data_IF_205121809572
#
_entry.id   IF_205121809572
#
_cell.length_a   1.000
_cell.length_b   1.000
_cell.length_c   1.000
_cell.angle_alpha   90.00
_cell.angle_beta   90.00
_cell.angle_gamma   90.00
#
_symmetry.space_group_name_H-M   'P 1'
#
loop_
_entity.id
_entity.type
_entity.pdbx_description
1 polymer ?
#
# COMPACT_ATOMS: atom_id res chain seq x y z
N UNK A 1 4.83 -25.42 -14.20
CA UNK A 1 3.77 -25.40 -13.64
C UNK A 1 4.00 -24.28 -12.85
N UNK A 2 3.36 -22.93 -12.92
CA UNK A 2 3.50 -21.87 -12.11
C UNK A 2 1.85 -21.66 -11.25
N UNK A 3 2.57 -22.00 -9.96
CA UNK A 3 2.06 -21.68 -8.73
C UNK A 3 1.53 -19.99 -8.80
N UNK A 4 -0.04 -19.83 -8.39
CA UNK A 4 -0.14 -18.85 -8.33
C UNK A 4 0.32 -18.37 -6.82
N UNK A 5 0.91 -17.32 -6.68
CA UNK A 5 0.76 -16.88 -5.28
C UNK A 5 -0.36 -15.82 -4.67
N UNK A 6 -0.96 -16.53 -4.23
CA UNK A 6 -2.53 -15.67 -3.43
C UNK A 6 -1.83 -14.93 -2.35
N UNK A 7 -1.98 -13.80 -1.96
CA UNK A 7 -2.06 -13.04 -1.24
C UNK A 7 -3.04 -12.15 -0.30
N UNK A 8 -3.47 -12.25 0.65
CA UNK A 8 -4.62 -12.39 1.25
C UNK A 8 -4.34 -10.64 2.17
N UNK A 9 -5.50 -9.41 2.06
CA UNK A 9 -5.20 -8.38 2.85
C UNK A 9 -6.40 -8.22 3.17
N UNK A 10 -6.49 -7.28 4.42
CA UNK A 10 -8.06 -6.42 5.36
C UNK A 10 -8.14 -5.36 4.49
N UNK A 11 -9.48 -5.01 4.15
CA UNK A 11 -9.85 -3.72 3.93
C UNK A 11 -9.26 -3.62 2.66
N UNK A 12 -10.37 -3.37 1.74
CA UNK A 12 -9.74 -2.60 -0.26
C UNK A 12 -9.58 -0.79 -0.08
N UNK A 13 -8.97 -0.52 -0.55
CA UNK A 13 -8.41 0.91 -0.56
C UNK A 13 -7.35 1.56 -1.51
N UNK A 14 -7.62 2.32 -1.26
CA UNK A 14 -5.99 3.28 -2.16
C UNK A 14 -4.73 3.59 -1.26
N UNK A 15 -3.87 3.21 -0.85
CA UNK A 15 -2.88 3.10 -0.30
C UNK A 15 -1.75 4.62 -0.50
N UNK A 16 -2.00 5.51 0.56
CA UNK A 16 -0.78 6.88 -0.01
C UNK A 16 0.48 6.44 1.74
N UNK A 17 1.40 7.44 0.80
CA UNK A 17 2.25 7.42 1.64
C UNK A 17 2.38 9.01 1.91
N UNK A 18 2.84 9.15 3.44
CA UNK A 18 3.10 10.68 3.73
C UNK A 18 4.78 10.83 2.98
N UNK A 19 5.17 12.13 2.20
CA UNK A 19 6.21 12.45 1.45
C UNK A 19 7.42 12.92 2.47
N UNK A 20 7.27 13.14 3.82
CA UNK A 20 8.05 13.34 5.17
C UNK A 20 8.23 12.29 6.15
N UNK A 21 7.40 11.51 6.36
CA UNK A 21 7.68 10.61 7.12
C UNK A 21 7.03 9.18 6.64
N UNK A 22 7.25 9.11 5.78
CA UNK A 22 7.46 7.91 4.56
C UNK A 22 6.42 6.87 5.31
N UNK A 23 5.06 7.05 6.15
CA UNK A 23 4.51 6.54 6.76
C UNK A 23 3.43 6.07 5.79
N UNK A 24 2.85 4.76 5.78
CA UNK A 24 1.54 4.39 4.99
C UNK A 24 -0.02 4.57 5.51
N UNK A 25 -0.92 5.02 4.66
CA UNK A 25 -2.27 4.93 4.76
C UNK A 25 -2.95 4.27 4.27
N UNK A 26 -3.67 3.67 4.43
CA UNK A 26 -5.21 3.34 3.71
C UNK A 26 -6.45 4.36 3.58
N UNK A 27 -6.79 4.61 2.78
CA UNK A 27 -7.82 5.75 2.29
C UNK A 27 -7.84 7.01 2.94
N UNK A 28 -6.78 7.48 3.35
CA UNK A 28 -6.24 8.63 4.18
C UNK A 28 -5.46 9.25 3.06
N UNK A 29 -6.03 11.14 2.33
CA UNK A 29 -4.94 11.41 1.67
C UNK A 29 -3.86 12.70 2.26
N UNK A 30 -4.17 12.59 3.44
CA UNK A 30 -3.48 13.77 4.39
C UNK A 30 -2.59 13.21 5.86
N UNK A 31 -1.85 13.07 5.54
CA UNK A 31 -0.31 12.76 6.81
C UNK A 31 -1.10 13.47 8.43
N UNK A 32 -2.58 12.29 9.14
CA UNK A 32 -2.61 13.33 10.02
C UNK A 32 -1.42 13.77 11.52
N UNK A 33 -0.47 13.40 10.59
CA UNK A 33 0.64 14.30 12.04
C UNK A 33 1.09 15.75 11.10
N UNK A 34 1.56 15.60 9.85
CA UNK A 34 2.28 16.98 9.36
C UNK A 34 0.60 17.64 8.23
N UNK A 35 0.03 16.81 8.27
CA UNK A 35 -1.18 17.54 7.27
C UNK A 35 -0.76 17.64 5.67
N UNK A 36 0.42 17.41 5.11
CA UNK A 36 0.73 17.32 3.84
C UNK A 36 0.24 16.68 2.93
N UNK A 37 -0.16 16.85 1.75
CA UNK A 37 -1.17 15.38 1.07
C UNK A 37 -0.09 14.54 1.24
N UNK A 38 -0.31 13.39 1.05
CA UNK A 38 0.71 12.21 0.72
C UNK A 38 0.24 11.24 -0.38
N UNK A 39 1.20 10.56 -0.99
CA UNK A 39 1.71 10.49 -2.59
C UNK A 39 0.79 9.23 -2.58
N UNK A 40 0.01 9.17 -3.69
CA UNK A 40 -0.70 7.49 -4.06
C UNK A 40 0.02 7.03 -4.76
N UNK A 41 0.02 5.78 -3.68
CA UNK A 41 1.09 4.36 -4.09
C UNK A 41 0.09 3.69 -4.88
N UNK A 42 -0.84 3.25 -4.67
CA UNK A 42 -1.83 2.12 -5.38
C UNK A 42 -2.86 1.81 -4.44
N UNK A 43 -3.72 0.44 -5.15
CA UNK A 43 -4.61 -0.12 -4.94
C UNK A 43 -4.38 -1.53 -4.06
N UNK A 44 -4.44 -1.45 -2.98
CA UNK A 44 -4.06 -2.46 -2.04
C UNK A 44 -5.18 -2.23 -0.22
N UNK A 45 -4.29 -3.15 0.35
CA UNK A 45 -5.28 -2.93 2.47
C UNK A 45 -4.35 -3.31 3.34
N UNK A 46 -4.53 -3.51 4.37
CA UNK A 46 -3.58 -3.56 5.44
C UNK A 46 -3.35 -5.44 5.33
N UNK A 47 -2.34 -5.77 5.88
CA UNK A 47 -1.42 -6.76 6.56
C UNK A 47 -2.21 -7.17 7.51
N UNK A 48 -3.42 -8.97 7.45
CA UNK A 48 -4.23 -8.80 8.45
C UNK A 48 -3.44 -9.53 10.07
N UNK A 49 -1.51 -9.46 9.73
CA UNK A 49 -0.73 -9.58 11.02
C UNK A 49 -0.18 -8.28 11.35
N UNK A 50 -0.17 -7.44 11.08
CA UNK A 50 0.46 -6.24 11.76
C UNK A 50 -0.43 -5.11 11.41
N UNK A 51 -1.44 -5.25 10.60
CA UNK A 51 -2.69 -3.87 9.87
C UNK A 51 -1.59 -2.44 9.27
N UNK A 52 -0.35 -3.27 8.77
CA UNK A 52 0.57 -1.80 7.97
C UNK A 52 -0.39 -1.85 6.62
N UNK A 53 -0.61 -0.67 6.09
CA UNK A 53 -1.25 -0.77 4.30
C UNK A 53 0.08 -1.22 3.66
N UNK A 54 -0.44 -2.07 2.94
CA UNK A 54 0.32 -2.59 1.61
C UNK A 54 -0.04 -2.77 0.22
N UNK A 55 0.54 -2.02 -0.76
CA UNK A 55 0.26 -1.81 -2.00
C UNK A 55 0.46 -3.33 -2.52
N UNK A 56 -0.67 -3.66 -4.08
CA UNK A 56 -0.80 -4.60 -4.48
C UNK A 56 0.97 -4.96 -5.28
N UNK A 57 1.42 -3.76 -5.92
CA UNK A 57 2.98 -3.75 -6.31
C UNK A 57 3.76 -3.92 -5.40
N UNK A 58 3.74 -3.46 -4.25
CA UNK A 58 4.87 -4.37 -3.46
C UNK A 58 4.72 -5.86 -3.66
N UNK A 59 3.71 -6.75 -4.04
CA UNK A 59 3.52 -7.94 -3.36
C UNK A 59 3.47 -8.74 -4.69
N UNK A 60 3.23 -7.82 -5.97
CA UNK A 60 3.86 -8.41 -7.31
C UNK A 60 5.44 -8.73 -7.84
N UNK A 61 5.61 -9.81 -8.13
CA UNK A 61 6.80 -8.97 -9.19
C UNK A 61 6.81 -7.91 -9.94
N UNK A 62 7.71 -6.78 -9.97
CA UNK A 62 7.18 -5.94 -10.77
C UNK A 62 8.04 -6.53 -12.20
N UNK A 63 7.00 -6.14 -13.36
CA UNK A 63 7.54 -6.16 -14.93
C UNK A 63 8.96 -6.09 -14.44
N UNK A 64 9.84 -6.72 -14.59
CA UNK A 64 11.52 -5.75 -14.85
C UNK A 64 11.41 -4.45 -16.21
N UNK A 65 10.64 -4.27 -16.82
CA UNK A 65 10.54 -3.36 -17.68
C UNK A 65 8.76 -2.64 -17.79
N UNK A 66 8.84 -1.41 -17.42
CA UNK A 66 7.85 -0.36 -17.09
C UNK A 66 8.86 0.85 -17.40
#
# INVERSE_FOLDING_TARGET
MSRANTVTVTGIGTVYECPEYETRYLDEQRCPDCALFARRIGTGGTCPHCEEPVAITDLTPGDPMS
#
